data_IF_586644377840
#
_entry.id   IF_586644377840
#
_cell.length_a   1.000
_cell.length_b   1.000
_cell.length_c   1.000
_cell.angle_alpha   90.00
_cell.angle_beta   90.00
_cell.angle_gamma   90.00
#
_symmetry.space_group_name_H-M   'P 1'
#
loop_
_entity.id
_entity.type
_entity.pdbx_description
1 polymer ?
#
# COMPACT_ATOMS: atom_id res chain seq x y z
N UNK A 1 -54.70 -17.40 21.17
CA UNK A 1 -54.14 -16.74 20.19
C UNK A 1 -52.87 -17.23 20.82
N UNK A 2 -52.11 -17.50 19.78
CA UNK A 2 -50.81 -17.69 19.39
C UNK A 2 -49.80 -16.51 19.02
N UNK A 3 -49.18 -15.91 20.01
CA UNK A 3 -48.32 -14.71 19.12
C UNK A 3 -46.97 -15.23 18.49
N UNK A 4 -47.16 -15.16 16.96
CA UNK A 4 -45.74 -15.11 16.27
C UNK A 4 -44.91 -13.77 16.80
N UNK A 5 -43.72 -14.48 17.61
CA UNK A 5 -42.70 -14.27 17.39
C UNK A 5 -41.95 -14.04 16.39
N UNK A 6 -41.70 -13.28 15.70
CA UNK A 6 -40.63 -13.36 14.51
C UNK A 6 -39.39 -12.71 14.97
N UNK A 7 -38.51 -13.48 15.16
CA UNK A 7 -37.15 -13.13 15.25
C UNK A 7 -36.69 -12.66 14.08
N UNK A 8 -36.52 -11.44 13.35
CA UNK A 8 -36.03 -11.21 12.16
C UNK A 8 -34.50 -11.23 12.44
N UNK A 9 -33.48 -12.60 12.27
CA UNK A 9 -32.29 -12.80 11.73
C UNK A 9 -31.78 -11.13 11.08
N UNK A 10 -31.41 -9.78 11.71
CA UNK A 10 -30.89 -9.61 10.94
C UNK A 10 -29.04 -9.66 11.07
N UNK A 11 -29.27 -10.71 9.48
CA UNK A 11 -27.62 -10.78 9.44
C UNK A 11 -27.13 -9.53 8.79
N UNK A 12 -26.37 -8.92 9.86
CA UNK A 12 -25.43 -7.44 9.64
C UNK A 12 -24.18 -8.60 9.14
N UNK A 13 -24.23 -8.61 7.63
CA UNK A 13 -22.56 -9.20 7.45
C UNK A 13 -22.02 -7.60 7.34
N UNK A 14 -21.27 -7.15 8.78
CA UNK A 14 -19.78 -6.69 9.11
C UNK A 14 -19.29 -6.50 7.73
N UNK A 15 -19.21 -6.00 6.72
CA UNK A 15 -18.22 -5.89 5.99
C UNK A 15 -16.11 -5.45 6.75
N UNK A 16 -16.04 -6.46 6.87
CA UNK A 16 -14.15 -6.67 7.52
C UNK A 16 -13.86 -5.85 6.18
N UNK A 17 -13.07 -4.43 7.19
CA UNK A 17 -12.47 -3.29 6.17
C UNK A 17 -10.87 -3.97 6.44
N UNK A 18 -9.80 -3.89 5.44
CA UNK A 18 -8.74 -4.12 5.43
C UNK A 18 -7.92 -3.20 5.03
N UNK A 19 -6.64 -2.67 5.37
CA UNK A 19 -5.59 -2.19 5.35
C UNK A 19 -4.50 -2.83 4.87
N UNK A 20 -4.18 -2.38 3.35
CA UNK A 20 -2.83 -2.59 2.63
C UNK A 20 -1.86 -1.96 2.60
N UNK A 21 -0.76 -2.55 3.38
CA UNK A 21 0.89 -1.62 3.39
C UNK A 21 1.66 -2.45 3.00
N UNK A 22 2.22 -1.92 2.14
CA UNK A 22 3.56 -2.05 1.24
C UNK A 22 5.03 -1.84 1.88
N UNK A 23 5.72 -3.01 1.48
CA UNK A 23 7.18 -2.46 1.91
C UNK A 23 7.19 -2.79 3.78
N UNK A 24 6.31 -3.37 4.21
CA UNK A 24 5.67 -3.60 6.23
C UNK A 24 7.09 -4.33 6.52
N UNK A 25 8.00 -4.89 5.53
CA UNK A 25 8.90 -5.74 6.63
C UNK A 25 9.78 -5.45 7.26
N UNK A 26 10.05 -3.73 7.50
CA UNK A 26 11.09 -3.16 8.31
C UNK A 26 10.58 -1.68 8.35
N UNK A 27 11.35 -0.86 8.98
CA UNK A 27 10.64 0.68 8.80
C UNK A 27 9.78 1.19 9.19
N UNK A 28 9.50 2.30 8.32
CA UNK A 28 8.28 3.27 8.69
C UNK A 28 7.12 2.37 7.98
N UNK A 29 6.73 1.05 6.69
CA UNK A 29 6.11 0.39 6.78
C UNK A 29 6.30 -0.90 8.07
N UNK A 30 6.38 -0.91 8.64
CA UNK A 30 6.67 -2.04 9.88
C UNK A 30 5.44 -1.29 11.06
N UNK A 31 5.90 0.04 11.35
CA UNK A 31 5.51 0.63 12.08
C UNK A 31 4.40 0.96 11.24
N UNK A 32 3.81 1.67 10.34
CA UNK A 32 2.48 1.26 10.36
C UNK A 32 1.51 0.20 10.20
N UNK A 33 2.10 -0.66 9.77
CA UNK A 33 1.63 -2.49 10.07
C UNK A 33 1.26 -2.41 11.42
N UNK A 34 2.29 -2.03 12.51
CA UNK A 34 2.03 -2.10 14.06
C UNK A 34 1.20 -1.44 14.84
N UNK A 35 0.73 -0.36 14.71
CA UNK A 35 0.07 0.66 15.25
C UNK A 35 -1.58 0.70 14.30
N UNK A 36 -1.73 0.42 13.10
CA UNK A 36 -2.44 -0.22 12.63
C UNK A 36 -3.42 -1.60 13.21
N UNK A 37 -2.24 -2.17 13.38
CA UNK A 37 -3.05 -3.60 13.98
C UNK A 37 -3.08 -2.98 15.53
N UNK A 38 -2.52 -2.32 16.15
CA UNK A 38 -3.19 -1.82 17.66
C UNK A 38 -4.17 -1.10 17.87
N UNK A 39 -4.71 -0.69 16.99
CA UNK A 39 -6.08 -0.20 16.64
C UNK A 39 -6.81 -1.04 15.91
N UNK A 40 -7.05 -2.19 16.30
CA UNK A 40 -8.17 -3.46 15.61
C UNK A 40 -8.42 -3.73 14.64
N UNK A 41 -7.16 -3.38 13.30
CA UNK A 41 -7.87 -2.75 11.81
C UNK A 41 -6.69 -4.45 11.32
N UNK A 42 -7.98 -4.74 10.52
CA UNK A 42 -7.54 -6.14 9.93
C UNK A 42 -6.77 -5.33 8.50
N UNK A 43 -5.51 -6.09 8.38
CA UNK A 43 -4.25 -5.91 7.07
C UNK A 43 -4.31 -6.94 6.37
N UNK A 44 -3.79 -6.35 5.01
CA UNK A 44 -2.71 -7.08 3.90
C UNK A 44 -1.38 -6.43 4.06
N UNK A 45 -0.51 -7.23 4.43
CA UNK A 45 0.52 -6.90 4.65
C UNK A 45 1.59 -7.61 3.05
N UNK A 46 2.45 -6.77 1.97
CA UNK A 46 2.66 -6.97 1.17
C UNK A 46 4.59 -6.78 0.94
N UNK A 47 4.91 -7.67 1.08
CA UNK A 47 6.36 -7.58 0.39
C UNK A 47 6.92 -8.49 -0.26
N UNK A 48 8.44 -8.90 -0.04
CA UNK A 48 9.09 -9.61 -1.10
C UNK A 48 9.66 -11.03 -0.08
N UNK A 49 9.80 -10.79 1.22
CA UNK A 49 11.01 -11.85 2.09
C UNK A 49 10.05 -12.14 2.50
N UNK A 50 9.07 -13.25 2.55
CA UNK A 50 8.14 -14.91 3.02
C UNK A 50 8.36 -14.73 3.96
N UNK A 51 9.64 -15.20 4.81
CA UNK A 51 9.85 -16.10 6.01
C UNK A 51 9.44 -14.68 6.86
N UNK A 52 10.18 -13.42 6.59
CA UNK A 52 9.87 -12.55 7.51
C UNK A 52 8.84 -11.87 7.82
N UNK A 53 8.11 -11.83 6.49
CA UNK A 53 6.55 -11.24 6.06
C UNK A 53 5.47 -12.20 7.10
N UNK A 54 5.65 -13.38 7.05
CA UNK A 54 4.90 -14.42 7.68
C UNK A 54 5.18 -14.69 9.07
N UNK A 55 6.18 -14.51 10.09
CA UNK A 55 6.44 -14.19 10.70
C UNK A 55 5.94 -12.91 11.83
N UNK A 56 6.03 -12.04 10.98
CA UNK A 56 5.14 -10.32 11.04
C UNK A 56 3.98 -10.64 11.41
N UNK A 57 3.37 -11.13 10.38
CA UNK A 57 2.29 -11.24 10.26
C UNK A 57 1.00 -12.59 11.55
N UNK A 58 2.03 -13.49 12.00
CA UNK A 58 2.05 -13.76 12.75
C UNK A 58 1.63 -13.78 14.08
N UNK A 59 2.92 -12.37 14.50
CA UNK A 59 2.89 -11.76 15.56
C UNK A 59 1.96 -11.12 15.41
N UNK A 60 1.38 -10.19 14.99
CA UNK A 60 0.43 -8.87 14.76
C UNK A 60 -1.04 -10.10 14.90
N UNK A 61 -1.37 -11.08 14.27
CA UNK A 61 -2.24 -11.62 14.58
C UNK A 61 -2.60 -12.40 16.38
N UNK A 62 -1.34 -13.02 16.53
CA UNK A 62 -1.62 -13.37 18.01
C UNK A 62 -1.82 -12.16 18.75
N UNK A 63 -0.93 -11.47 19.04
CA UNK A 63 -0.84 -9.94 19.76
C UNK A 63 -1.71 -9.15 19.81
N UNK A 64 -2.68 -9.11 18.46
CA UNK A 64 -3.93 -8.08 18.31
C UNK A 64 -5.34 -8.69 18.38
N UNK A 65 -5.82 -9.53 17.78
CA UNK A 65 -6.68 -10.48 17.65
C UNK A 65 -6.97 -9.91 16.07
N UNK A 66 -6.66 -9.63 15.13
CA UNK A 66 -6.98 -9.30 14.08
C UNK A 66 -6.55 -10.02 12.89
N UNK A 67 -7.58 -10.21 11.40
CA UNK A 67 -6.95 -10.85 10.36
C UNK A 67 -5.79 -10.11 9.74
N UNK A 68 -4.75 -11.35 9.08
CA UNK A 68 -3.67 -10.56 8.49
C UNK A 68 -3.29 -11.37 7.88
N UNK A 69 -3.57 -10.63 6.37
CA UNK A 69 -3.37 -11.63 5.15
C UNK A 69 -1.89 -11.67 4.52
N UNK A 70 -1.42 -12.42 4.08
CA UNK A 70 0.48 -11.68 3.48
C UNK A 70 0.03 -11.95 1.94
N UNK A 71 0.91 -11.17 1.14
CA UNK A 71 1.00 -10.79 -0.15
C UNK A 71 2.70 -11.11 -0.52
N UNK A 72 2.92 -12.10 -0.99
CA UNK A 72 4.34 -11.77 -1.09
C UNK A 72 4.65 -11.79 -2.94
N UNK A 73 5.50 -10.05 -2.61
CA UNK A 73 5.32 -9.74 -4.02
C UNK A 73 6.76 -8.68 -4.24
N UNK A 74 7.48 -8.90 -5.37
CA UNK A 74 8.35 -8.07 -5.59
C UNK A 74 7.84 -7.16 -6.50
N UNK A 75 8.21 -5.47 -6.16
CA UNK A 75 7.56 -4.93 -6.92
C UNK A 75 9.04 -4.45 -8.07
N UNK A 76 9.83 -4.77 -7.87
CA UNK A 76 11.32 -4.78 -8.89
C UNK A 76 11.26 -5.59 -10.02
N UNK A 77 10.34 -6.36 -10.02
CA UNK A 77 9.77 -7.21 -11.54
C UNK A 77 8.95 -6.61 -12.49
N UNK A 78 8.35 -5.71 -12.16
CA UNK A 78 7.66 -4.40 -13.26
C UNK A 78 6.13 -5.23 -12.82
N UNK A 79 5.24 -4.84 -14.47
CA UNK A 79 3.74 -5.55 -14.47
C UNK A 79 3.38 -7.16 -14.36
N UNK A 80 4.22 -7.69 -14.06
CA UNK A 80 4.02 -9.49 -14.14
C UNK A 80 3.07 -9.46 -13.21
N UNK A 81 3.71 -9.08 -11.66
CA UNK A 81 3.23 -9.26 -10.24
C UNK A 81 1.53 -8.85 -9.94
N UNK A 82 1.27 -7.79 -10.40
CA UNK A 82 -0.21 -7.16 -10.20
C UNK A 82 -1.23 -8.05 -10.80
N UNK A 83 -1.68 -8.92 -11.22
CA UNK A 83 -2.46 -9.86 -11.76
C UNK A 83 -2.57 -10.62 -10.19
N UNK A 84 -0.99 -11.32 -9.84
CA UNK A 84 -1.41 -11.72 -8.23
C UNK A 84 -1.95 -11.12 -7.45
N UNK A 85 -1.29 -9.89 -7.36
CA UNK A 85 -1.74 -8.96 -6.00
C UNK A 85 -3.26 -8.39 -6.51
N UNK A 86 -4.05 -8.47 -7.19
CA UNK A 86 -5.16 -7.98 -7.65
C UNK A 86 -6.77 -8.93 -7.62
N UNK A 87 -6.25 -10.63 -7.66
CA UNK A 87 -6.63 -11.74 -7.75
C UNK A 87 -6.30 -11.78 -6.00
N UNK A 88 -5.74 -11.55 -5.23
CA UNK A 88 -5.95 -11.95 -3.62
C UNK A 88 -6.34 -10.63 -3.36
N UNK A 89 -6.95 -9.86 -3.35
CA UNK A 89 -7.59 -8.53 -3.38
C UNK A 89 -8.78 -8.05 -3.85
N UNK A 90 -9.37 -9.47 -4.54
CA UNK A 90 -10.57 -9.55 -4.40
C UNK A 90 -11.18 -9.99 -3.64
N UNK A 91 -12.74 -9.41 -3.51
CA UNK A 91 -14.18 -9.29 -2.70
C UNK A 91 -13.30 -8.32 -1.55
N UNK A 92 -12.25 -8.06 -1.08
CA UNK A 92 -11.80 -7.22 0.16
C UNK A 92 -12.25 -5.98 0.00
N UNK A 93 -12.41 -5.39 1.21
CA UNK A 93 -13.08 -3.87 1.50
C UNK A 93 -11.92 -2.99 2.06
N UNK A 94 -11.26 -2.35 1.01
CA UNK A 94 -9.51 -1.59 1.27
C UNK A 94 -10.12 -0.25 1.81
N UNK A 95 -10.34 -0.09 2.96
CA UNK A 95 -9.99 1.21 3.48
C UNK A 95 -9.05 2.22 3.45
N UNK A 96 -7.90 1.57 4.02
CA UNK A 96 -6.75 2.22 3.77
C UNK A 96 -5.72 1.91 2.93
N UNK A 97 -5.23 2.23 1.88
CA UNK A 97 -3.67 2.01 0.97
C UNK A 97 -2.51 2.95 1.54
N UNK A 98 -1.30 1.96 2.04
CA UNK A 98 -0.22 2.65 3.07
C UNK A 98 1.27 1.91 1.62
N UNK A 99 1.10 3.49 0.01
CA UNK A 99 2.08 3.52 -0.42
C UNK A 99 3.12 3.62 0.27
N UNK A 100 4.08 2.29 1.03
CA UNK A 100 5.18 2.59 1.58
C UNK A 100 6.59 2.06 0.82
N UNK A 101 6.66 0.86 0.42
CA UNK A 101 7.58 0.43 -0.89
C UNK A 101 8.20 1.59 -1.22
N UNK A 102 9.81 1.10 -1.21
CA UNK A 102 10.54 1.85 -2.19
C UNK A 102 12.74 1.66 -1.65
N UNK A 103 13.09 1.88 -2.69
CA UNK A 103 14.00 1.74 -3.02
C UNK A 103 15.35 2.87 -3.22
N UNK A 104 16.29 3.23 -2.26
CA UNK A 104 17.01 4.11 -2.54
C UNK A 104 18.13 3.80 -3.58
N UNK A 105 19.25 4.58 -4.23
CA UNK A 105 20.11 4.41 -4.96
C UNK A 105 21.25 3.69 -3.62
N UNK A 106 22.40 2.63 -4.40
CA UNK A 106 23.37 1.61 -3.93
C UNK A 106 24.10 2.57 -3.79
N UNK A 107 24.51 3.54 -2.77
CA UNK A 107 25.56 4.65 -2.27
C UNK A 107 25.50 5.79 -3.12
N UNK A 108 26.12 6.77 -3.06
CA UNK A 108 26.79 8.32 -4.04
C UNK A 108 27.83 7.47 -4.92
N UNK A 109 26.52 8.10 -5.80
CA UNK A 109 27.34 8.06 -7.27
C UNK A 109 26.96 8.23 -8.49
N UNK A 110 27.69 8.91 -9.40
CA UNK A 110 27.34 9.87 -10.81
C UNK A 110 26.16 9.38 -11.33
N UNK A 111 25.02 9.84 -11.79
CA UNK A 111 24.45 9.50 -12.54
C UNK A 111 24.04 8.15 -13.75
N UNK A 112 25.14 8.42 -14.83
CA UNK A 112 26.02 7.65 -15.40
C UNK A 112 26.60 6.17 -15.32
N UNK A 113 27.05 6.42 -14.07
CA UNK A 113 27.30 5.19 -13.35
C UNK A 113 26.37 4.24 -12.90
N UNK A 114 25.08 4.60 -12.77
CA UNK A 114 24.17 3.56 -12.17
C UNK A 114 23.62 2.27 -13.93
N UNK A 115 24.10 1.64 -12.98
CA UNK A 115 23.35 0.30 -14.12
C UNK A 115 21.85 0.34 -15.01
N UNK A 116 21.58 0.07 -15.81
CA UNK A 116 20.00 -0.11 -16.33
C UNK A 116 19.42 -0.36 -15.27
N UNK A 117 19.92 -1.79 -14.69
CA UNK A 117 18.94 -2.54 -13.92
C UNK A 117 18.35 -1.84 -12.71
N UNK A 118 19.44 -1.40 -12.04
CA UNK A 118 19.11 -0.15 -10.61
C UNK A 118 17.94 0.42 -11.39
N UNK A 119 18.23 1.44 -12.14
CA UNK A 119 17.49 2.63 -12.69
C UNK A 119 16.07 2.14 -12.67
N UNK A 120 15.75 0.74 -13.70
CA UNK A 120 14.34 0.28 -13.69
C UNK A 120 13.72 -0.25 -12.55
N UNK A 121 14.59 -0.94 -11.81
CA UNK A 121 14.16 -1.34 -10.49
C UNK A 121 13.58 -0.08 -9.47
N UNK A 122 14.61 1.17 -9.57
CA UNK A 122 13.69 2.37 -8.95
C UNK A 122 12.34 2.60 -9.42
N UNK A 123 12.14 2.77 -10.13
CA UNK A 123 11.08 3.00 -11.02
C UNK A 123 9.92 2.39 -11.27
N UNK A 124 10.30 0.66 -11.12
CA UNK A 124 9.02 -0.04 -10.83
C UNK A 124 9.15 -0.27 -9.15
N UNK A 125 9.99 0.19 -8.35
CA UNK A 125 9.66 -0.37 -7.08
C UNK A 125 8.73 1.34 -6.43
N UNK A 126 9.76 2.47 -7.05
CA UNK A 126 9.14 3.32 -6.49
C UNK A 126 7.99 4.57 -6.95
N UNK A 127 8.54 4.60 -8.31
CA UNK A 127 6.94 4.91 -9.47
C UNK A 127 5.18 3.58 -9.70
N UNK A 128 6.73 2.93 -10.00
CA UNK A 128 5.01 1.66 -10.52
C UNK A 128 4.09 1.13 -9.79
N UNK A 129 4.92 0.60 -8.55
CA UNK A 129 4.43 0.22 -7.55
C UNK A 129 2.95 1.18 -6.81
N UNK A 130 3.24 2.33 -6.98
CA UNK A 130 2.15 3.19 -6.21
C UNK A 130 1.19 3.34 -7.54
N UNK A 131 1.88 3.71 -8.36
CA UNK A 131 0.70 4.09 -9.49
C UNK A 131 -0.36 2.84 -9.63
N UNK A 132 0.57 1.66 -9.78
CA UNK A 132 -0.74 0.25 -9.97
C UNK A 132 -1.73 -0.03 -9.16
N UNK A 133 -0.87 -0.15 -8.00
CA UNK A 133 -1.54 0.00 -6.59
C UNK A 133 -2.69 0.87 -6.60
N UNK A 134 -2.33 2.31 -6.72
CA UNK A 134 -3.76 3.37 -7.03
C UNK A 134 -4.91 2.95 -8.23
N UNK A 135 -4.00 2.58 -9.03
CA UNK A 135 -5.21 1.98 -9.99
C UNK A 135 -6.26 0.76 -9.77
N UNK A 136 -5.15 -0.15 -9.23
CA UNK A 136 -5.84 -1.22 -8.67
C UNK A 136 -6.92 -0.66 -7.61
N UNK A 137 -6.87 0.03 -6.46
CA UNK A 137 -7.71 0.00 -5.51
C UNK A 137 -8.99 1.44 -5.34
N UNK A 138 -8.16 2.78 -5.57
CA UNK A 138 -8.77 3.46 -5.99
C UNK A 138 -10.70 3.61 -6.00
N UNK A 139 -10.78 2.88 -7.76
CA UNK A 139 -11.96 2.91 -8.27
C UNK A 139 -13.34 1.88 -7.02
N UNK A 140 -12.84 0.92 -6.27
CA UNK A 140 -13.86 0.71 -5.64
C UNK A 140 -13.95 2.31 -4.06
N UNK A 141 -12.65 2.78 -4.07
CA UNK A 141 -12.95 3.59 -2.82
C UNK A 141 -13.68 4.88 -2.99
N UNK A 142 -13.18 5.26 -4.43
CA UNK A 142 -14.73 5.99 -5.05
C UNK A 142 -15.92 6.04 -5.08
N UNK A 143 -15.95 4.78 -5.39
CA UNK A 143 -17.12 4.04 -5.45
C UNK A 143 -18.33 3.96 -4.31
N UNK A 144 -17.72 3.81 -2.82
CA UNK A 144 -18.45 3.82 -1.89
C UNK A 144 -18.19 4.73 -1.33
N UNK A 145 -17.30 6.07 -1.71
CA UNK A 145 -17.15 7.23 -1.35
C UNK A 145 -16.53 7.64 0.02
N UNK A 146 -15.87 6.34 0.36
CA UNK A 146 -14.74 6.08 1.40
C UNK A 146 -13.21 5.18 1.08
N UNK A 147 -12.43 5.97 2.00
CA UNK A 147 -11.16 5.20 1.84
C UNK A 147 -10.08 6.40 1.61
N UNK A 148 -9.29 5.71 2.12
CA UNK A 148 -7.62 6.88 2.61
C UNK A 148 -6.27 6.22 1.55
N UNK A 149 -5.54 7.01 0.96
CA UNK A 149 -4.23 6.77 0.54
C UNK A 149 -3.44 7.31 1.05
N UNK A 150 -2.28 7.09 1.44
CA UNK A 150 -1.25 7.01 2.41
C UNK A 150 0.23 7.12 1.31
N UNK A 151 0.66 8.20 0.76
CA UNK A 151 1.98 7.97 -0.23
C UNK A 151 3.14 8.12 1.00
N UNK A 152 4.16 7.53 0.96
CA UNK A 152 5.39 7.47 1.51
C UNK A 152 6.34 8.38 0.69
N UNK A 153 6.32 9.39 0.38
CA UNK A 153 7.56 10.55 -0.07
C UNK A 153 8.86 10.73 0.44
N UNK A 154 9.30 11.48 0.17
CA UNK A 154 10.82 11.91 1.16
C UNK A 154 10.67 13.52 1.01
N UNK A 155 11.73 13.88 1.84
CA UNK A 155 12.61 15.58 1.79
C UNK A 155 13.40 15.67 0.59
N UNK A 156 13.67 14.25 -0.19
CA UNK A 156 14.59 14.70 -1.16
C UNK A 156 13.91 14.73 -2.23
N UNK A 157 11.98 14.96 -2.33
CA UNK A 157 11.06 15.44 -3.06
C UNK A 157 11.11 16.60 -3.40
N UNK A 158 11.79 17.39 -2.35
CA UNK A 158 11.43 19.38 -2.84
C UNK A 158 12.75 19.48 -3.20
N UNK A 159 13.78 19.39 -3.63
CA UNK A 159 14.91 19.42 -3.94
C UNK A 159 16.08 19.03 -5.10
N UNK A 160 16.43 18.83 -6.10
CA UNK A 160 17.47 18.26 -6.72
C UNK A 160 18.46 17.77 -5.46
N UNK A 161 18.82 16.38 -5.78
CA UNK A 161 19.56 16.26 -5.04
C UNK A 161 21.07 15.31 -5.69
N UNK A 162 21.91 16.13 -5.79
CA UNK A 162 22.89 15.57 -6.43
C UNK A 162 23.65 13.85 -5.94
N UNK A 163 23.45 13.48 -6.83
CA UNK A 163 24.39 11.90 -6.56
C UNK A 163 23.16 10.72 -6.24
N UNK A 164 21.97 11.58 -6.09
CA UNK A 164 20.84 10.87 -5.84
C UNK A 164 20.15 11.20 -6.70
N UNK A 165 19.91 11.68 -7.63
CA UNK A 165 19.41 12.66 -8.85
C UNK A 165 17.74 11.53 -8.98
N UNK A 166 18.01 10.46 -9.62
CA UNK A 166 16.80 9.15 -9.94
C UNK A 166 15.90 9.52 -8.56
N UNK A 167 16.37 8.85 -7.66
CA UNK A 167 15.72 8.72 -6.07
C UNK A 167 14.87 10.20 -6.04
N UNK A 168 15.44 11.08 -6.41
CA UNK A 168 14.94 12.26 -6.01
C UNK A 168 13.56 12.43 -6.91
N UNK A 169 13.80 12.05 -8.16
CA UNK A 169 12.83 12.45 -9.46
C UNK A 169 11.62 11.47 -8.93
N UNK A 170 12.05 10.45 -8.39
CA UNK A 170 10.98 8.91 -7.99
C UNK A 170 10.11 9.59 -6.92
N UNK A 171 11.13 10.47 -5.87
CA UNK A 171 10.26 10.73 -4.74
C UNK A 171 9.08 12.16 -5.19
N UNK A 172 9.88 13.11 -5.97
CA UNK A 172 9.20 14.02 -6.41
C UNK A 172 7.81 13.88 -7.69
N UNK A 173 7.90 12.64 -7.84
CA UNK A 173 6.49 12.17 -9.28
C UNK A 173 5.57 11.85 -7.85
N UNK A 174 6.25 10.62 -7.03
CA UNK A 174 5.07 10.71 -5.60
C UNK A 174 4.26 11.67 -5.20
N UNK A 175 5.14 12.35 -4.72
CA UNK A 175 4.33 14.19 -4.17
C UNK A 175 3.52 15.26 -5.26
N UNK A 176 3.86 14.48 -6.59
CA UNK A 176 2.85 15.50 -7.72
C UNK A 176 1.27 14.70 -7.63
N UNK A 177 2.02 13.42 -7.64
CA UNK A 177 0.60 12.36 -8.34
C UNK A 177 -0.03 12.30 -6.50
N UNK A 178 0.30 12.75 -5.54
CA UNK A 178 -0.34 12.49 -4.68
C UNK A 178 -1.48 13.85 -4.80
N UNK A 179 -0.69 15.21 -4.83
CA UNK A 179 -1.17 16.54 -4.88
C UNK A 179 -2.58 16.69 -5.86
N UNK A 180 -2.07 15.69 -7.18
CA UNK A 180 -2.82 16.33 -8.44
C UNK A 180 -3.98 15.21 -8.13
N UNK A 181 -4.42 13.78 -7.24
CA UNK A 181 -4.94 12.94 -7.40
C UNK A 181 -6.15 13.96 -5.84
N UNK A 182 -5.91 14.49 -5.07
CA UNK A 182 -6.37 15.10 -4.18
C UNK A 182 -7.28 16.05 -4.49
N UNK A 183 -6.52 16.69 -5.46
CA UNK A 183 -6.95 18.13 -6.25
C UNK A 183 -8.68 17.16 -7.15
N UNK A 184 -8.00 16.48 -8.05
CA UNK A 184 -9.54 15.78 -8.74
C UNK A 184 -10.35 15.06 -7.61
N UNK A 185 -10.07 14.34 -6.90
CA UNK A 185 -11.19 14.68 -5.54
C UNK A 185 -12.47 15.62 -4.88
N UNK A 186 -11.22 16.51 -4.34
CA UNK A 186 -12.10 17.48 -4.46
C UNK A 186 -13.06 18.24 -5.17
N UNK A 187 -12.63 17.88 -6.69
CA UNK A 187 -13.72 18.22 -7.90
C UNK A 187 -14.72 17.64 -8.33
N UNK A 188 -14.78 16.45 -7.55
CA UNK A 188 -16.06 15.45 -7.82
C UNK A 188 -17.23 15.45 -6.57
N UNK A 189 -16.10 16.21 -5.25
CA UNK A 189 -17.48 16.20 -3.86
C UNK A 189 -17.85 17.77 -4.13
N UNK A 190 -17.90 18.53 -4.96
CA UNK A 190 -18.32 20.02 -4.79
C UNK A 190 -19.40 20.20 -6.56
#
# INVERSE_FOLDING_TARGET
MPQNNAHSLSCSFSVLIFLVVTGCSKGIGLCYAQELAKKGMNLVLIARKAELLNKIAEELRNQYDIQVEVIIADFGKGSNIYSSIEEKLIGKDIGILVNNVGVATDGIRYFHEATEDSLWNMINVNIGSMTLMCKMILPKMEERKRGAVINVASVASFVPNPFMTMYAATKAYVNFLSRGKFLQFQSLVS
#
